data_IF_054421340621
#
_entry.id   IF_054421340621
#
_cell.length_a   1.000
_cell.length_b   1.000
_cell.length_c   1.000
_cell.angle_alpha   90.00
_cell.angle_beta   90.00
_cell.angle_gamma   90.00
#
_symmetry.space_group_name_H-M   'P 1'
#
loop_
_entity.id
_entity.type
_entity.pdbx_description
1 polymer ?
#
# COMPACT_ATOMS: atom_id res chain seq x y z
N UNK A 1 18.44 8.01 7.64
CA UNK A 1 18.80 7.10 9.03
C UNK A 1 17.89 6.52 9.72
N UNK A 2 17.75 5.48 10.11
CA UNK A 2 16.50 5.00 11.10
C UNK A 2 17.12 4.19 12.16
N UNK A 3 16.63 3.99 13.84
CA UNK A 3 16.94 3.10 14.55
C UNK A 3 15.56 2.08 14.11
N UNK A 4 15.92 0.49 14.39
CA UNK A 4 14.90 -0.16 14.88
C UNK A 4 14.44 -0.09 16.29
N UNK A 5 12.83 -0.65 16.27
CA UNK A 5 12.63 -0.16 17.82
C UNK A 5 13.26 -0.56 18.40
N UNK A 6 13.89 -1.94 18.41
CA UNK A 6 14.58 -2.85 19.58
C UNK A 6 15.71 -2.18 20.14
N UNK A 7 16.16 -1.07 18.96
CA UNK A 7 17.56 -0.50 19.50
C UNK A 7 18.90 -1.24 18.98
N UNK A 8 18.42 -2.58 18.40
CA UNK A 8 19.63 -3.70 18.21
C UNK A 8 19.95 -3.58 16.45
N UNK A 9 19.51 -2.33 15.80
CA UNK A 9 19.89 -2.22 14.48
C UNK A 9 20.13 -0.58 14.34
N UNK A 10 20.58 -0.10 13.86
CA UNK A 10 20.95 1.00 12.40
C UNK A 10 20.63 1.02 11.01
N UNK A 11 19.76 1.63 10.71
CA UNK A 11 19.32 1.72 8.99
C UNK A 11 20.19 2.65 8.79
N UNK A 12 20.75 2.28 7.37
CA UNK A 12 21.32 3.71 6.62
C UNK A 12 20.64 3.34 5.34
N UNK A 13 20.34 4.77 4.30
CA UNK A 13 20.48 4.64 3.39
C UNK A 13 21.01 5.73 2.09
N UNK A 14 20.60 5.24 0.88
CA UNK A 14 22.12 6.94 0.33
C UNK A 14 21.43 6.42 -0.73
N UNK A 15 22.20 7.22 -1.85
CA UNK A 15 21.91 7.12 -3.34
C UNK A 15 22.22 6.39 -3.87
N UNK A 16 23.24 5.15 -3.16
CA UNK A 16 24.28 3.88 -3.76
C UNK A 16 23.24 3.07 -3.93
N UNK A 17 21.50 3.39 -3.48
CA UNK A 17 20.31 2.25 -3.86
C UNK A 17 20.77 1.03 -2.68
N UNK A 18 21.28 1.54 -1.53
CA UNK A 18 21.61 0.19 -1.07
C UNK A 18 20.64 0.64 0.33
N UNK A 19 20.24 0.42 1.33
CA UNK A 19 19.66 -0.11 2.56
C UNK A 19 20.46 -1.02 3.26
N UNK A 20 21.23 -0.10 4.39
CA UNK A 20 22.22 -1.24 5.21
C UNK A 20 21.76 -1.09 6.35
N UNK A 21 21.79 -2.57 6.95
CA UNK A 21 21.74 -2.38 8.57
C UNK A 21 22.77 -2.73 9.36
N UNK A 22 23.36 -1.73 9.99
CA UNK A 22 24.15 -2.16 11.15
C UNK A 22 23.82 -2.96 12.32
N UNK A 23 24.14 -3.85 12.88
CA UNK A 23 23.78 -4.03 14.60
C UNK A 23 24.62 -2.85 15.25
N UNK A 24 24.08 -2.58 16.47
CA UNK A 24 24.33 -2.00 17.25
C UNK A 24 24.87 -2.97 18.33
N UNK A 25 25.94 -2.77 19.40
CA UNK A 25 26.84 -3.09 19.93
C UNK A 25 25.96 -3.54 21.00
N UNK A 26 25.62 -4.71 21.80
CA UNK A 26 24.88 -5.04 22.99
C UNK A 26 26.15 -5.07 24.25
N UNK A 27 25.24 -4.36 25.07
CA UNK A 27 26.35 -4.53 26.71
C UNK A 27 26.88 -6.06 26.87
N UNK A 28 26.79 -7.25 26.21
CA UNK A 28 27.40 -8.42 26.24
C UNK A 28 28.57 -8.51 24.77
N UNK A 29 28.32 -7.65 23.90
CA UNK A 29 29.70 -7.95 23.35
C UNK A 29 31.10 -7.73 24.00
N UNK A 30 32.02 -8.50 23.58
CA UNK A 30 33.13 -8.15 24.34
C UNK A 30 33.89 -6.82 23.72
N UNK A 31 34.02 -6.19 25.06
CA UNK A 31 35.01 -5.04 24.86
C UNK A 31 36.12 -5.20 24.35
N UNK A 32 37.07 -6.02 23.73
CA UNK A 32 37.85 -5.82 23.47
C UNK A 32 37.86 -6.48 21.81
N UNK A 33 37.13 -6.64 20.89
CA UNK A 33 36.86 -6.64 19.75
C UNK A 33 36.80 -5.53 19.61
N UNK A 34 37.83 -5.15 18.40
CA UNK A 34 38.05 -3.32 17.87
C UNK A 34 37.32 -3.50 16.78
N UNK A 35 37.14 -4.59 15.82
CA UNK A 35 36.86 -4.17 14.47
C UNK A 35 35.12 -3.62 14.59
N UNK A 36 34.40 -2.89 13.81
CA UNK A 36 33.39 -2.85 13.82
C UNK A 36 32.41 -3.89 13.10
N UNK A 37 31.90 -4.15 13.99
CA UNK A 37 30.18 -4.88 13.39
C UNK A 37 29.98 -4.75 11.90
N UNK A 38 30.63 -5.92 11.14
CA UNK A 38 30.16 -5.53 9.37
C UNK A 38 28.96 -5.27 9.22
N UNK A 39 28.08 -4.32 8.06
CA UNK A 39 26.79 -4.40 7.76
C UNK A 39 26.35 -5.25 7.45
N UNK A 40 25.51 -6.18 7.62
CA UNK A 40 24.74 -6.69 7.23
C UNK A 40 23.89 -6.14 5.98
N UNK A 41 24.72 -5.74 4.43
CA UNK A 41 23.60 -5.08 3.29
C UNK A 41 22.54 -6.00 2.82
N UNK A 42 21.39 -5.50 3.59
CA UNK A 42 20.04 -5.31 3.03
C UNK A 42 20.12 -5.18 1.61
N UNK A 43 21.25 -5.70 1.00
CA UNK A 43 21.27 -5.85 -0.76
C UNK A 43 20.00 -6.13 -1.58
N UNK A 44 18.80 -5.55 -1.37
CA UNK A 44 17.40 -5.16 -1.49
C UNK A 44 17.78 -4.58 -2.90
N UNK A 45 17.84 -5.45 -4.03
CA UNK A 45 17.55 -4.84 -5.50
C UNK A 45 16.31 -4.86 -5.62
N UNK A 46 15.79 -3.43 -5.88
CA UNK A 46 14.61 -3.12 -6.42
C UNK A 46 14.84 -3.85 -7.21
N UNK A 47 13.77 -4.01 -8.11
CA UNK A 47 13.39 -5.17 -9.14
C UNK A 47 13.91 -3.81 -10.24
N UNK A 48 14.68 -4.57 -11.03
CA UNK A 48 15.62 -3.06 -11.98
C UNK A 48 14.15 -2.79 -12.68
N UNK A 49 13.26 -1.79 -13.05
CA UNK A 49 12.12 -1.68 -13.81
C UNK A 49 13.11 -1.36 -15.11
N UNK A 50 13.02 -1.78 -15.98
CA UNK A 50 13.61 -1.51 -17.69
C UNK A 50 13.74 -0.37 -17.91
N UNK A 51 15.03 0.43 -18.11
CA UNK A 51 14.90 1.84 -18.54
C UNK A 51 14.46 3.16 -17.29
N UNK A 52 14.48 3.01 -16.41
CA UNK A 52 14.10 3.67 -15.34
C UNK A 52 15.24 4.27 -14.85
N UNK A 53 15.87 5.43 -14.41
CA UNK A 53 16.88 5.85 -13.82
C UNK A 53 17.59 5.67 -12.27
N UNK A 54 18.51 5.84 -11.92
CA UNK A 54 18.73 4.90 -10.93
C UNK A 54 17.92 5.62 -9.84
N UNK A 55 17.38 5.02 -8.50
CA UNK A 55 16.47 4.47 -7.89
C UNK A 55 17.44 4.85 -6.64
N UNK A 56 16.72 6.11 -5.67
CA UNK A 56 17.18 6.73 -4.10
C UNK A 56 16.46 6.57 -3.54
N UNK A 57 17.18 5.72 -2.00
CA UNK A 57 16.29 5.95 -0.89
C UNK A 57 16.06 7.22 -0.16
N UNK A 58 15.03 8.10 0.04
CA UNK A 58 14.57 9.21 0.42
C UNK A 58 14.21 9.83 1.88
N UNK A 59 13.75 8.65 2.65
CA UNK A 59 13.60 8.31 3.54
C UNK A 59 13.05 7.81 4.29
N UNK A 60 13.37 7.02 5.59
CA UNK A 60 13.40 5.42 5.86
C UNK A 60 12.99 5.45 7.27
N UNK A 61 12.22 5.05 7.91
CA UNK A 61 11.47 4.70 9.36
C UNK A 61 11.29 2.63 9.45
N UNK A 62 11.58 2.77 10.82
CA UNK A 62 11.10 1.44 11.32
C UNK A 62 10.02 1.18 12.68
N UNK A 63 8.81 1.21 12.11
CA UNK A 63 8.02 1.08 13.11
C UNK A 63 8.19 0.14 14.03
N UNK A 64 7.48 0.11 15.05
CA UNK A 64 7.73 -0.52 16.52
C UNK A 64 7.44 -1.59 16.81
N UNK A 65 5.54 -1.33 16.30
CA UNK A 65 4.84 -3.05 16.41
C UNK A 65 5.12 -4.06 15.44
N UNK A 66 5.27 -5.19 16.15
CA UNK A 66 4.93 -6.30 15.05
C UNK A 66 3.92 -6.99 14.92
N UNK A 67 2.69 -6.39 14.57
CA UNK A 67 1.88 -6.43 13.59
C UNK A 67 1.61 -7.05 12.45
N UNK A 68 2.53 -6.69 11.65
CA UNK A 68 3.11 -7.61 10.01
C UNK A 68 4.61 -7.79 10.68
N UNK A 69 5.55 -8.06 11.55
CA UNK A 69 6.81 -8.40 11.94
C UNK A 69 7.29 -6.97 12.03
N UNK A 70 8.63 -6.96 12.05
CA UNK A 70 9.83 -5.95 12.30
C UNK A 70 9.93 -5.74 10.71
N UNK A 71 10.02 -4.39 10.26
CA UNK A 71 10.14 -3.98 8.92
C UNK A 71 10.72 -2.93 8.74
N UNK A 72 11.63 -2.63 7.70
CA UNK A 72 11.42 -1.37 7.24
C UNK A 72 10.83 -0.86 6.30
N UNK A 73 10.61 0.77 6.28
CA UNK A 73 9.47 1.33 5.64
C UNK A 73 10.38 2.23 4.83
N UNK A 74 10.52 2.59 3.61
CA UNK A 74 10.89 3.81 2.92
C UNK A 74 10.30 4.12 1.84
N UNK A 75 10.83 5.39 1.30
CA UNK A 75 10.21 6.20 0.43
C UNK A 75 11.61 6.00 -0.63
N UNK A 76 11.27 5.65 -1.99
CA UNK A 76 12.63 5.92 -2.77
C UNK A 76 11.68 6.18 -3.75
N UNK A 77 13.12 7.03 -4.55
CA UNK A 77 12.18 8.42 -5.86
C UNK A 77 13.23 8.22 -6.80
N UNK A 78 12.52 7.68 -8.23
CA UNK A 78 13.55 7.75 -9.22
C UNK A 78 14.00 9.24 -9.95
N UNK A 79 15.31 9.40 -10.18
CA UNK A 79 15.39 10.89 -10.70
C UNK A 79 14.53 11.37 -11.69
N UNK A 80 13.86 12.44 -11.24
CA UNK A 80 12.61 12.60 -12.07
C UNK A 80 11.60 12.39 -12.50
N UNK A 81 11.43 11.63 -11.67
CA UNK A 81 10.62 10.04 -11.92
C UNK A 81 9.49 10.04 -10.84
N UNK A 82 8.47 8.61 -10.76
CA UNK A 82 7.93 8.38 -9.88
C UNK A 82 8.13 8.49 -8.70
N UNK A 83 7.53 8.25 -7.00
CA UNK A 83 7.85 7.99 -6.09
C UNK A 83 7.11 6.60 -5.44
N UNK A 84 7.81 6.00 -4.79
CA UNK A 84 7.68 4.60 -4.52
C UNK A 84 7.77 4.49 -3.35
N UNK A 85 6.96 3.55 -2.36
CA UNK A 85 6.70 3.09 -0.90
C UNK A 85 7.59 1.83 -1.19
N UNK A 86 8.75 1.45 0.05
CA UNK A 86 8.98 0.22 -0.02
C UNK A 86 8.98 -0.43 1.56
N UNK A 87 7.98 -1.58 1.47
CA UNK A 87 7.94 -2.68 2.72
C UNK A 87 8.72 -3.91 2.74
N UNK A 88 9.89 -3.48 4.05
CA UNK A 88 11.00 -4.79 3.77
C UNK A 88 11.31 -5.69 5.16
N UNK A 89 10.54 -6.74 5.03
CA UNK A 89 10.83 -6.99 6.41
C UNK A 89 11.84 -7.12 6.38
N UNK A 90 12.20 -7.16 8.24
CA UNK A 90 13.41 -7.37 8.98
C UNK A 90 13.15 -8.96 9.40
N UNK A 91 14.19 -9.39 9.33
CA UNK A 91 14.16 -10.88 9.92
C UNK A 91 14.05 -10.58 11.39
N UNK A 92 13.59 -11.72 11.96
CA UNK A 92 13.52 -12.01 13.40
C UNK A 92 14.73 -12.92 13.52
N UNK A 93 15.93 -13.09 13.57
CA UNK A 93 17.28 -14.19 14.50
C UNK A 93 17.57 -15.03 13.05
N UNK A 94 17.13 -14.28 11.59
CA UNK A 94 17.84 -15.28 10.46
C UNK A 94 19.01 -13.77 10.35
N UNK A 95 20.13 -14.53 10.11
CA UNK A 95 21.12 -13.85 8.87
C UNK A 95 20.90 -13.10 7.48
N UNK A 96 19.80 -13.50 6.46
CA UNK A 96 19.64 -13.98 5.44
C UNK A 96 18.42 -13.38 5.03
N UNK A 97 18.07 -11.83 4.76
CA UNK A 97 16.81 -11.69 4.18
C UNK A 97 16.21 -12.24 2.74
N UNK A 98 15.59 -12.85 2.87
CA UNK A 98 14.59 -13.65 1.57
C UNK A 98 13.11 -13.11 1.48
N UNK A 99 12.76 -12.34 2.35
CA UNK A 99 11.57 -11.85 1.95
C UNK A 99 10.99 -11.00 0.97
N UNK A 100 10.30 -10.92 -0.39
CA UNK A 100 10.17 -10.26 -1.61
C UNK A 100 9.92 -8.54 -1.10
N UNK A 101 10.11 -7.74 -1.58
CA UNK A 101 10.35 -6.41 -0.82
C UNK A 101 8.53 -6.05 -0.90
N UNK A 102 7.69 -5.41 -0.80
CA UNK A 102 6.25 -5.01 -1.36
C UNK A 102 6.97 -3.52 -1.56
N UNK A 103 6.96 -3.40 -2.65
CA UNK A 103 6.80 -2.13 -3.05
C UNK A 103 5.35 -1.64 -4.06
N UNK A 104 5.08 -0.09 -3.98
CA UNK A 104 4.03 0.39 -4.30
C UNK A 104 4.59 1.46 -5.47
N UNK A 105 4.02 2.18 -6.75
CA UNK A 105 3.98 3.33 -6.77
C UNK A 105 2.73 3.97 -6.37
N UNK A 106 3.59 5.31 -5.74
CA UNK A 106 2.11 6.18 -4.77
C UNK A 106 1.54 7.10 -5.64
N UNK A 107 2.70 7.73 -6.33
CA UNK A 107 2.48 8.62 -7.09
C UNK A 107 3.66 9.27 -8.32
N UNK A 108 3.15 9.77 -9.22
CA UNK A 108 3.73 10.74 -10.57
C UNK A 108 5.46 11.35 -10.19
N UNK A 109 5.37 11.95 -8.41
CA UNK A 109 6.17 13.11 -8.33
C UNK A 109 7.18 12.25 -7.36
N UNK A 110 8.25 13.34 -7.01
CA UNK A 110 8.91 12.61 -6.21
C UNK A 110 8.13 12.99 -4.51
N UNK A 111 8.35 11.64 -3.82
CA UNK A 111 8.01 11.39 -2.62
C UNK A 111 9.48 12.54 -1.79
N UNK A 112 8.92 13.74 -0.39
CA UNK A 112 9.92 14.57 -0.27
C UNK A 112 9.93 13.65 1.32
N UNK A 113 9.03 13.23 2.05
CA UNK A 113 8.64 12.50 3.14
C UNK A 113 7.96 11.73 3.24
N UNK A 114 8.36 10.63 4.63
CA UNK A 114 7.83 9.77 5.05
C UNK A 114 7.47 9.30 6.25
N UNK A 115 6.45 8.79 6.91
CA UNK A 115 5.99 8.74 8.61
C UNK A 115 5.27 7.50 8.51
N UNK A 116 5.41 6.74 9.62
CA UNK A 116 4.69 5.23 9.66
C UNK A 116 4.21 5.61 11.08
N UNK A 117 2.80 5.15 11.60
CA UNK A 117 2.32 4.75 12.85
C UNK A 117 3.28 3.92 13.60
N UNK A 118 3.42 4.06 14.89
CA UNK A 118 4.23 2.90 16.07
C UNK A 118 3.74 2.07 15.39
N UNK A 119 2.55 1.51 15.42
CA UNK A 119 1.62 -0.25 14.86
C UNK A 119 2.39 -0.67 13.42
N UNK A 120 2.67 0.36 12.76
CA UNK A 120 2.97 0.10 11.11
C UNK A 120 1.58 0.05 10.31
N UNK A 121 0.39 0.19 10.86
CA UNK A 121 -0.53 -0.25 10.24
C UNK A 121 -0.84 0.92 9.54
N UNK A 122 -0.48 2.07 9.50
CA UNK A 122 -0.83 3.58 9.24
C UNK A 122 0.50 4.02 8.43
N UNK A 123 0.59 4.06 7.03
CA UNK A 123 2.23 5.03 6.58
C UNK A 123 1.89 6.38 6.13
N UNK A 124 2.07 7.13 5.89
CA UNK A 124 1.86 8.48 5.16
C UNK A 124 2.92 9.33 4.83
N UNK A 125 3.33 9.53 3.58
CA UNK A 125 3.94 10.37 2.53
C UNK A 125 3.70 11.42 2.16
N UNK A 126 4.85 12.32 2.05
CA UNK A 126 4.40 13.33 1.41
C UNK A 126 4.76 13.94 -0.06
N UNK A 127 4.79 14.59 -1.11
CA UNK A 127 5.71 14.68 -2.27
C UNK A 127 5.97 16.20 -2.61
N UNK A 128 6.89 16.75 -3.57
CA UNK A 128 7.16 17.34 -4.52
C UNK A 128 5.75 18.42 -4.60
N UNK A 129 4.50 18.12 -4.68
CA UNK A 129 3.58 18.61 -5.01
C UNK A 129 2.16 18.74 -4.36
N UNK A 130 3.01 19.00 -2.34
CA UNK A 130 1.51 19.49 -1.70
C UNK A 130 0.86 18.39 -1.48
N UNK A 131 1.14 17.04 -2.16
CA UNK A 131 -0.06 15.76 -1.92
C UNK A 131 0.84 14.97 -0.55
N UNK A 132 -0.93 14.73 0.24
CA UNK A 132 -0.08 13.85 1.09
C UNK A 132 -1.27 12.74 0.83
N UNK A 133 -0.49 11.55 1.01
CA UNK A 133 -0.66 10.04 0.48
C UNK A 133 -0.65 9.16 1.60
N UNK A 134 -1.62 8.47 2.17
CA UNK A 134 -2.11 7.85 3.89
C UNK A 134 -2.35 6.24 3.06
N UNK A 135 -2.02 5.32 3.67
CA UNK A 135 -1.71 4.38 2.92
C UNK A 135 -1.43 2.70 4.23
N UNK A 136 -2.33 1.75 4.65
CA UNK A 136 -1.89 0.99 5.20
C UNK A 136 -0.50 0.15 5.38
N UNK A 137 -0.51 -0.77 6.26
CA UNK A 137 0.67 -1.88 6.16
C UNK A 137 1.33 -2.36 5.33
N UNK A 138 -0.12 -2.97 4.11
CA UNK A 138 0.47 -3.53 2.85
C UNK A 138 0.12 -2.78 2.18
N UNK A 139 0.56 -1.37 2.28
CA UNK A 139 0.95 -0.27 1.07
C UNK A 139 -0.45 0.14 0.36
N UNK A 140 -1.93 -0.07 0.65
CA UNK A 140 -3.03 -0.12 0.16
C UNK A 140 -3.24 1.39 0.47
N UNK A 141 -3.66 2.06 -0.80
CA UNK A 141 -3.37 3.69 -0.30
C UNK A 141 -5.66 3.92 0.33
N UNK A 142 -5.32 4.36 1.20
CA UNK A 142 -6.33 4.59 2.36
C UNK A 142 -7.17 6.42 1.78
N UNK A 143 -6.08 6.71 1.74
CA UNK A 143 -6.37 8.31 1.44
C UNK A 143 -5.35 9.48 0.69
N UNK A 144 -6.04 10.29 -0.28
CA UNK A 144 -5.81 11.28 -0.77
C UNK A 144 -5.47 13.04 -0.75
N UNK A 145 -4.98 13.46 -0.09
CA UNK A 145 -5.56 14.86 -0.66
C UNK A 145 -4.34 16.08 -0.92
N UNK A 146 -4.52 17.03 -1.53
CA UNK A 146 -3.67 18.23 -1.49
C UNK A 146 -3.71 19.02 -0.01
N UNK A 147 -2.49 18.85 0.16
CA UNK A 147 -2.16 19.46 1.84
C UNK A 147 -2.03 21.31 1.27
N UNK A 148 -1.17 21.36 0.50
CA UNK A 148 0.06 22.16 0.51
C UNK A 148 0.14 22.70 -1.27
N UNK A 149 0.37 24.09 -1.17
CA UNK A 149 0.51 24.23 -3.21
C UNK A 149 1.73 24.29 -3.15
N UNK A 150 2.98 23.74 -1.92
CA UNK A 150 4.12 23.44 -2.32
C UNK A 150 5.11 22.21 -1.79
N UNK A 151 5.90 21.43 -2.04
CA UNK A 151 6.45 20.69 -1.68
C UNK A 151 6.32 20.07 0.03
N UNK A 152 5.95 19.03 0.24
CA UNK A 152 5.81 18.79 1.63
C UNK A 152 7.34 18.72 2.40
N UNK A 153 7.81 19.27 3.36
CA UNK A 153 9.73 19.04 4.14
C UNK A 153 9.23 18.34 5.01
N UNK A 154 8.20 17.99 5.82
CA UNK A 154 8.07 17.08 6.80
C UNK A 154 6.33 16.87 7.22
N UNK A 155 6.39 15.25 7.65
CA UNK A 155 5.44 14.83 8.09
C UNK A 155 5.72 13.74 9.29
N UNK A 156 4.51 13.95 10.56
CA UNK A 156 4.68 13.31 11.28
C UNK A 156 3.18 12.79 11.49
N UNK A 157 3.31 11.17 11.92
CA UNK A 157 1.87 10.55 12.44
C UNK A 157 1.85 10.62 13.92
N UNK A 158 0.82 11.57 14.38
CA UNK A 158 0.76 11.22 15.69
C UNK A 158 -0.70 10.46 16.21
N UNK A 159 -0.29 9.53 17.00
CA UNK A 159 -1.82 8.35 17.09
C UNK A 159 -2.19 9.30 18.13
N UNK A 160 -3.68 9.41 18.15
CA UNK A 160 -4.61 10.56 18.68
C UNK A 160 -4.55 9.07 20.32
N UNK A 161 -4.59 9.87 21.21
CA UNK A 161 -3.99 9.43 22.53
C UNK A 161 -5.61 8.50 22.70
N UNK A 162 -5.98 7.60 22.46
CA UNK A 162 -7.06 6.90 23.28
C UNK A 162 -7.12 7.16 24.41
N UNK A 163 -8.01 7.78 24.95
CA UNK A 163 -7.75 8.50 26.53
C UNK A 163 -8.29 6.61 26.92
N UNK A 164 -6.96 6.60 27.68
CA UNK A 164 -7.14 5.19 29.07
C UNK A 164 -8.01 4.23 29.13
N UNK A 165 -8.64 3.81 27.28
CA UNK A 165 -9.47 2.94 27.74
C UNK A 165 -9.49 1.84 26.52
N UNK A 166 -9.08 0.30 27.72
CA UNK A 166 -8.81 -0.63 26.91
C UNK A 166 -8.20 -0.88 25.44
N UNK A 167 -6.97 -1.31 25.38
CA UNK A 167 -6.11 -1.71 24.48
C UNK A 167 -6.30 -2.76 23.23
N UNK A 168 -7.86 -3.33 23.71
CA UNK A 168 -7.99 -4.55 22.90
C UNK A 168 -8.62 -4.04 21.56
N UNK A 169 -9.34 -3.21 21.16
CA UNK A 169 -9.68 -3.12 19.90
C UNK A 169 -8.96 -3.60 18.63
N UNK A 170 -8.99 -4.20 18.18
CA UNK A 170 -8.56 -4.39 16.49
C UNK A 170 -7.94 -3.20 15.70
N UNK A 171 -9.21 -2.23 16.18
CA UNK A 171 -9.12 -0.94 15.03
C UNK A 171 -8.37 0.39 15.17
N UNK A 172 -6.82 -0.32 14.57
CA UNK A 172 -6.35 1.17 14.08
C UNK A 172 -6.86 2.23 14.90
N UNK A 173 -6.11 3.23 16.04
CA UNK A 173 -6.25 4.50 16.62
C UNK A 173 -6.66 5.35 15.55
N UNK A 174 -7.58 6.74 15.82
CA UNK A 174 -7.26 7.90 15.02
C UNK A 174 -6.11 8.12 14.62
N UNK A 175 -5.71 8.87 13.87
CA UNK A 175 -4.20 9.54 13.30
C UNK A 175 -4.06 10.85 13.56
N UNK A 176 -3.49 11.74 13.80
CA UNK A 176 -3.59 13.24 13.19
C UNK A 176 -2.24 12.92 12.72
N UNK A 177 -2.61 13.51 11.29
CA UNK A 177 -1.47 13.88 9.72
C UNK A 177 -0.69 15.26 10.40
N UNK A 178 0.51 15.30 10.88
CA UNK A 178 1.03 16.83 10.42
C UNK A 178 1.83 17.12 9.61
N UNK A 179 1.69 18.29 8.68
CA UNK A 179 2.45 18.11 7.55
C UNK A 179 3.05 19.96 7.90
N UNK A 180 4.33 19.65 7.24
CA UNK A 180 4.81 21.39 6.97
C UNK A 180 5.50 21.35 5.43
N UNK A 181 5.56 22.57 5.30
CA UNK A 181 5.56 22.27 3.58
C UNK A 181 6.74 23.83 3.71
N UNK A 182 7.54 23.79 2.17
CA UNK A 182 8.51 24.15 2.23
C UNK A 182 8.72 26.17 2.70
N UNK A 183 7.31 26.65 2.21
CA UNK A 183 6.53 28.04 2.72
C UNK A 183 6.72 28.12 4.19
N UNK A 184 7.14 27.20 4.78
CA UNK A 184 6.93 27.25 6.46
C UNK A 184 5.58 26.87 6.86
N UNK A 185 4.20 26.44 6.04
CA UNK A 185 2.70 26.22 6.60
C UNK A 185 3.23 25.16 7.16
N UNK A 186 2.42 25.01 8.23
CA UNK A 186 2.18 23.81 9.00
C UNK A 186 0.56 23.59 8.92
N UNK A 187 0.40 22.45 8.86
CA UNK A 187 -1.42 21.90 8.41
C UNK A 187 -1.78 20.65 9.60
N UNK A 188 -2.77 20.46 10.44
CA UNK A 188 -3.05 19.20 11.06
C UNK A 188 -4.31 18.84 10.52
N UNK A 189 -4.51 17.21 10.07
CA UNK A 189 -5.48 16.61 9.83
C UNK A 189 -5.66 15.66 10.31
N UNK A 190 -6.81 15.67 10.92
CA UNK A 190 -7.41 14.08 12.00
C UNK A 190 -7.99 13.29 10.99
N UNK A 191 -7.33 12.11 11.18
CA UNK A 191 -7.80 10.75 10.51
C UNK A 191 -8.84 9.99 11.12
N UNK A 192 -10.09 10.34 11.24
CA UNK A 192 -11.13 9.02 11.98
C UNK A 192 -10.74 7.60 11.96
N UNK A 193 -11.07 6.69 12.50
CA UNK A 193 -11.02 5.59 12.28
C UNK A 193 -11.43 5.10 11.28
N UNK A 194 -12.92 5.61 11.19
CA UNK A 194 -13.53 5.52 9.93
C UNK A 194 -12.95 5.62 8.31
N UNK A 195 -11.97 6.78 8.27
CA UNK A 195 -11.11 6.50 7.32
C UNK A 195 -9.88 5.87 6.76
N UNK A 196 -9.57 5.29 8.07
CA UNK A 196 -8.35 4.34 7.80
C UNK A 196 -8.69 2.83 7.82
N UNK A 197 -9.85 2.76 7.49
CA UNK A 197 -9.82 1.20 7.06
C UNK A 197 -10.24 1.55 5.64
N UNK A 198 -9.60 0.35 4.63
CA UNK A 198 -8.77 0.39 3.37
C UNK A 198 -10.44 -0.26 3.34
N UNK A 199 -11.01 0.99 2.58
CA UNK A 199 -12.33 0.24 1.58
C UNK A 199 -11.80 -0.77 0.60
N UNK A 200 -11.82 -1.77 1.43
CA UNK A 200 -11.57 -3.37 0.26
C UNK A 200 -13.21 -2.16 -0.93
N UNK A 201 -12.79 -2.08 -1.75
CA UNK A 201 -13.80 -1.71 -3.02
C UNK A 201 -14.15 -3.22 -3.20
N UNK A 202 -15.21 -3.57 -2.53
CA UNK A 202 -16.61 -4.75 -3.01
C UNK A 202 -16.29 -4.72 -4.55
N UNK A 203 -15.51 -5.78 -5.51
CA UNK A 203 -15.33 -5.94 -6.71
C UNK A 203 -16.77 -5.08 -7.12
N UNK A 204 -17.16 -4.18 -8.18
CA UNK A 204 -18.43 -3.53 -8.18
C UNK A 204 -19.14 -4.49 -9.22
N UNK A 205 -18.95 -5.59 -9.24
CA UNK A 205 -19.46 -6.99 -8.98
C UNK A 205 -20.16 -6.83 -7.51
N UNK A 206 -20.79 -6.04 -7.12
CA UNK A 206 -21.38 -5.85 -5.99
C UNK A 206 -22.39 -6.83 -6.09
N UNK A 207 -23.62 -7.11 -4.95
CA UNK A 207 -24.90 -7.68 -5.38
C UNK A 207 -25.44 -7.88 -6.42
N UNK A 208 -25.97 -6.20 -7.00
CA UNK A 208 -26.61 -6.29 -8.05
C UNK A 208 -26.22 -6.93 -9.27
N UNK A 209 -24.66 -6.91 -9.32
CA UNK A 209 -24.05 -7.58 -10.48
C UNK A 209 -24.29 -9.21 -10.65
N UNK A 210 -23.92 -9.81 -9.50
CA UNK A 210 -24.14 -11.35 -9.05
C UNK A 210 -25.78 -11.14 -9.32
N UNK A 211 -27.06 -10.59 -9.22
CA UNK A 211 -28.32 -10.48 -9.32
C UNK A 211 -28.40 -10.16 -10.25
N UNK A 212 -28.08 -9.83 -11.29
CA UNK A 212 -28.12 -9.13 -12.50
C UNK A 212 -27.89 -10.85 -13.53
N UNK A 213 -26.53 -11.33 -12.93
CA UNK A 213 -26.20 -12.42 -14.13
C UNK A 213 -27.35 -13.47 -13.46
N UNK A 214 -27.85 -13.71 -12.47
CA UNK A 214 -28.83 -14.94 -11.48
C UNK A 214 -30.29 -14.76 -12.40
N UNK A 215 -30.40 -13.11 -12.40
CA UNK A 215 -31.92 -12.85 -13.16
C UNK A 215 -31.52 -13.33 -14.29
N UNK A 216 -30.69 -12.94 -15.03
CA UNK A 216 -30.88 -13.34 -16.73
C UNK A 216 -30.61 -14.58 -16.37
N UNK A 217 -30.12 -15.47 -15.73
CA UNK A 217 -29.73 -16.85 -16.06
C UNK A 217 -31.13 -17.64 -15.63
N UNK A 218 -32.27 -16.70 -14.54
CA UNK A 218 -33.22 -17.26 -14.31
C UNK A 218 -34.08 -16.87 -15.41
N UNK A 219 -34.37 -15.86 -16.23
CA UNK A 219 -35.39 -15.56 -17.44
C UNK A 219 -35.11 -16.44 -18.49
N UNK A 220 -33.47 -17.03 -18.53
CA UNK A 220 -32.94 -17.97 -19.51
C UNK A 220 -33.84 -19.35 -19.38
N UNK A 221 -33.92 -19.80 -18.23
CA UNK A 221 -34.43 -21.02 -17.61
C UNK A 221 -35.75 -20.14 -17.75
N UNK A 222 -36.73 -19.83 -17.29
CA UNK A 222 -37.93 -19.46 -17.73
C UNK A 222 -38.93 -19.28 -18.71
N UNK A 223 -37.78 -18.75 -19.49
CA UNK A 223 -38.43 -18.75 -20.66
C UNK A 223 -38.53 -19.84 -21.61
N UNK A 224 -38.03 -21.14 -21.04
CA UNK A 224 -38.18 -22.46 -21.46
C UNK A 224 -37.20 -22.75 -22.90
N UNK A 225 -36.38 -22.66 -22.30
CA UNK A 225 -35.49 -22.52 -23.76
C UNK A 225 -34.96 -24.48 -24.27
N UNK A 226 -36.22 -24.07 -24.80
CA UNK A 226 -36.50 -25.32 -25.80
C UNK A 226 -35.24 -25.12 -27.18
N UNK A 227 -34.09 -25.80 -26.56
CA UNK A 227 -33.24 -25.70 -27.97
C UNK A 227 -33.70 -27.00 -28.80
N UNK A 228 -34.13 -26.54 -29.77
CA UNK A 228 -34.92 -27.08 -30.77
C UNK A 228 -33.28 -28.53 -31.23
N UNK A 229 -33.19 -29.49 -30.65
CA UNK A 229 -32.02 -30.57 -30.84
C UNK A 229 -32.55 -31.01 -32.31
N UNK A 230 -31.90 -30.61 -33.36
CA UNK A 230 -31.80 -31.37 -34.56
C UNK A 230 -32.23 -32.78 -34.72
N UNK A 231 -32.46 -33.13 -35.38
CA UNK A 231 -32.86 -34.88 -35.56
C UNK A 231 -31.83 -35.93 -35.37
N UNK A 232 -31.00 -35.20 -35.52
CA UNK A 232 -29.32 -35.58 -35.13
C UNK A 232 -28.37 -35.53 -34.33
N UNK A 233 -29.15 -34.73 -33.32
CA UNK A 233 -28.40 -34.35 -31.28
C UNK A 233 -27.71 -33.84 -31.65
N UNK A 234 -27.40 -32.64 -32.47
CA UNK A 234 -26.51 -31.51 -33.24
C UNK A 234 -27.65 -30.30 -32.42
N UNK A 235 -26.56 -29.03 -32.04
CA UNK A 235 -27.07 -27.92 -31.33
C UNK A 235 -27.00 -26.87 -32.11
N UNK A 236 -27.66 -26.21 -32.79
CA UNK A 236 -27.38 -24.86 -33.60
C UNK A 236 -26.53 -23.68 -32.74
N UNK A 237 -25.38 -23.35 -32.69
CA UNK A 237 -24.61 -22.68 -32.06
C UNK A 237 -24.92 -21.14 -32.42
N UNK A 238 -25.82 -20.90 -33.64
CA UNK A 238 -25.80 -19.47 -34.21
C UNK A 238 -27.34 -19.07 -32.99
N UNK A 239 -28.18 -19.79 -32.85
CA UNK A 239 -29.04 -19.20 -31.95
C UNK A 239 -28.23 -19.07 -30.74
N UNK A 240 -27.53 -19.64 -29.74
CA UNK A 240 -26.88 -19.49 -29.14
C UNK A 240 -26.10 -18.61 -28.81
N UNK A 241 -25.94 -18.07 -29.87
CA UNK A 241 -24.23 -16.71 -29.89
C UNK A 241 -25.87 -15.40 -29.87
N UNK A 242 -27.05 -15.77 -30.56
CA UNK A 242 -27.73 -14.67 -30.57
C UNK A 242 -28.42 -14.43 -29.44
N UNK A 243 -28.98 -15.26 -28.50
CA UNK A 243 -29.20 -14.96 -27.34
C UNK A 243 -28.33 -14.40 -25.93
N UNK A 244 -26.96 -14.34 -26.56
CA UNK A 244 -25.53 -14.20 -25.41
C UNK A 244 -25.81 -12.65 -26.03
N UNK A 245 -26.20 -12.25 -27.28
CA UNK A 245 -25.70 -11.26 -28.23
C UNK A 245 -27.03 -10.12 -26.93
N UNK A 246 -27.95 -10.39 -27.53
CA UNK A 246 -29.19 -9.76 -26.77
C UNK A 246 -28.95 -9.43 -25.25
N UNK A 247 -28.89 -10.53 -24.62
CA UNK A 247 -28.12 -10.24 -22.93
C UNK A 247 -27.32 -9.48 -23.03
N UNK A 248 -26.24 -9.28 -23.56
CA UNK A 248 -25.41 -8.69 -23.51
C UNK A 248 -25.86 -6.76 -23.78
N UNK A 249 -26.40 -6.71 -24.88
CA UNK A 249 -26.86 -5.72 -24.78
C UNK A 249 -27.77 -5.28 -23.92
N UNK A 250 -28.66 -5.76 -23.19
CA UNK A 250 -29.61 -5.26 -22.31
C UNK A 250 -28.99 -4.79 -20.94
N UNK A 251 -27.57 -6.41 -20.86
CA UNK A 251 -27.14 -5.68 -19.63
C UNK A 251 -26.24 -4.51 -19.97
N UNK A 252 -25.73 -3.79 -21.13
CA UNK A 252 -25.34 -2.66 -21.41
C UNK A 252 -25.95 -1.51 -21.23
N UNK A 253 -27.60 -1.50 -21.50
CA UNK A 253 -28.17 -0.51 -21.38
C UNK A 253 -29.10 -0.53 -19.97
N UNK A 254 -28.86 -1.56 -19.27
CA UNK A 254 -29.11 -1.36 -17.92
C UNK A 254 -27.96 -0.73 -16.93
N UNK A 255 -26.87 -1.37 -17.38
CA UNK A 255 -25.30 -0.43 -16.64
C UNK A 255 -25.12 0.94 -17.17
N UNK A 256 -25.75 1.83 -18.19
CA UNK A 256 -26.22 2.76 -18.75
C UNK A 256 -27.04 3.35 -17.61
N UNK A 257 -27.63 3.34 -17.76
CA UNK A 257 -28.96 4.05 -17.05
C UNK A 257 -28.77 3.56 -15.41
N UNK A 258 -28.10 2.77 -14.60
CA UNK A 258 -27.43 3.14 -13.43
C UNK A 258 -26.46 3.90 -13.04
N UNK A 259 -25.47 4.27 -14.13
CA UNK A 259 -24.17 5.23 -13.89
C UNK A 259 -24.93 6.79 -14.34
N UNK A 260 -26.08 7.27 -15.25
CA UNK A 260 -26.44 8.49 -14.90
C UNK A 260 -27.21 8.68 -14.32
#
# INVERSE_FOLDING_TARGET
>A
IAFTPLSDHIITAGDDRRCLLWPMPTAHDDPTTTEPPSPSAITHTIPPMHKTPMPQWRCIRSPSSLVYGPAIIGAINFRGGPGWIARLALPIGATTIRHTPLCRLVCKSMLTTLDASSDGKVIAAGNSDGEVFVLDGRLVLLRKWSAHEMFITKLLLCPMGQGGGDAITNTSPAQTVITLAGDNTCLLKLLPPSELIARRRTPLWSLPFFASILAATAAVAANGWNADINQDGSVDLNDVAGAISLGLIQLQQTVAAAIS
#
